data_IF_592838962318
#
_entry.id   IF_592838962318
#
_cell.length_a   1.000
_cell.length_b   1.000
_cell.length_c   1.000
_cell.angle_alpha   90.00
_cell.angle_beta   90.00
_cell.angle_gamma   90.00
#
_symmetry.space_group_name_H-M   'P 1'
#
loop_
_entity.id
_entity.type
_entity.pdbx_description
1 polymer ?
#
# COMPACT_ATOMS: atom_id res chain seq x y z
N UNK A 1 27.09 39.80 8.46
CA UNK A 1 27.05 39.21 7.06
C UNK A 1 26.33 38.06 6.91
N UNK A 2 25.67 37.80 6.01
CA UNK A 2 24.48 36.62 5.83
C UNK A 2 24.92 36.13 4.41
N UNK A 3 25.39 35.10 4.15
CA UNK A 3 25.77 33.57 3.27
C UNK A 3 24.48 33.70 2.55
N UNK A 4 24.54 34.03 1.38
CA UNK A 4 23.93 33.21 0.28
C UNK A 4 23.32 31.93 0.37
N UNK A 5 21.98 32.13 -0.41
CA UNK A 5 21.31 30.45 -0.44
C UNK A 5 22.44 29.98 -1.24
N UNK A 6 22.50 28.69 -0.19
CA UNK A 6 23.27 27.48 -1.18
C UNK A 6 22.23 26.71 -1.96
N UNK A 7 21.10 27.27 -2.46
CA UNK A 7 20.21 26.20 -3.31
C UNK A 7 20.19 26.52 -5.01
N UNK A 8 20.96 28.07 -5.26
CA UNK A 8 20.42 28.17 -6.82
C UNK A 8 22.18 27.87 -7.19
N UNK A 9 23.29 27.63 -5.83
CA UNK A 9 24.50 26.75 -6.23
C UNK A 9 24.24 25.34 -6.58
N UNK A 10 23.49 24.37 -5.98
CA UNK A 10 23.09 23.22 -6.67
C UNK A 10 22.44 23.18 -7.30
N UNK A 11 21.60 23.63 -7.82
CA UNK A 11 20.60 23.84 -8.97
C UNK A 11 21.06 24.02 -10.21
N UNK A 12 22.61 24.62 -10.44
CA UNK A 12 23.34 25.21 -11.53
C UNK A 12 24.22 24.03 -11.46
N UNK A 13 24.67 23.20 -10.53
CA UNK A 13 25.33 22.08 -10.40
C UNK A 13 25.00 21.13 -11.15
N UNK A 14 23.79 20.94 -10.63
CA UNK A 14 22.84 20.03 -11.14
C UNK A 14 22.20 20.20 -13.06
N UNK A 15 22.52 21.30 -13.44
CA UNK A 15 22.40 21.59 -14.73
C UNK A 15 23.45 21.31 -15.52
N UNK A 16 24.76 21.66 -15.11
CA UNK A 16 26.03 21.53 -15.43
C UNK A 16 26.62 20.43 -15.86
N UNK A 17 25.90 19.29 -14.76
CA UNK A 17 26.42 17.96 -14.72
C UNK A 17 27.08 17.49 -13.91
N UNK A 18 27.22 18.79 -12.80
CA UNK A 18 28.46 18.09 -12.04
C UNK A 18 28.03 17.08 -10.96
N UNK A 19 28.42 15.82 -11.53
CA UNK A 19 27.94 14.34 -10.69
C UNK A 19 28.56 14.57 -9.08
N UNK A 20 29.72 15.60 -8.26
CA UNK A 20 30.44 16.02 -7.38
C UNK A 20 28.30 15.94 -6.05
N UNK A 21 27.61 16.01 -6.21
CA UNK A 21 26.59 16.05 -5.70
C UNK A 21 26.63 14.38 -4.87
N UNK A 22 27.04 13.91 -3.80
CA UNK A 22 28.19 13.28 -3.54
C UNK A 22 26.56 11.75 -3.47
N UNK A 23 26.80 11.18 -4.47
CA UNK A 23 26.18 9.75 -3.77
C UNK A 23 25.78 9.52 -3.13
N UNK A 24 24.32 10.18 -2.56
CA UNK A 24 23.87 9.21 -1.04
C UNK A 24 24.22 8.22 -1.12
N UNK A 25 24.79 7.97 0.31
CA UNK A 25 24.90 6.90 1.31
C UNK A 25 23.91 6.06 0.57
N UNK A 26 24.12 4.98 -0.01
CA UNK A 26 22.68 4.08 -0.34
C UNK A 26 22.30 3.66 0.67
N UNK A 27 21.16 4.50 0.95
CA UNK A 27 20.65 4.13 2.21
C UNK A 27 20.20 2.28 1.88
N UNK A 28 20.54 1.34 2.65
CA UNK A 28 20.73 -0.20 2.36
C UNK A 28 19.22 -0.03 2.47
N UNK A 29 18.92 -0.97 1.14
CA UNK A 29 17.40 -0.86 0.78
C UNK A 29 16.96 -2.46 1.98
N UNK A 30 16.45 -1.56 3.05
CA UNK A 30 15.66 -2.28 3.86
C UNK A 30 15.06 -3.89 3.86
N UNK A 31 16.05 -4.71 3.89
CA UNK A 31 15.34 -6.48 3.07
C UNK A 31 14.02 -6.13 4.07
N UNK A 32 12.84 -6.42 3.47
CA UNK A 32 11.78 -6.80 3.79
C UNK A 32 11.85 -8.16 4.05
N UNK A 33 11.31 -8.66 5.29
CA UNK A 33 10.71 -10.38 5.55
C UNK A 33 9.18 -10.08 4.46
N UNK A 34 8.92 -11.52 4.10
CA UNK A 34 7.89 -12.12 3.89
C UNK A 34 6.73 -11.60 4.21
N UNK A 35 6.68 -11.57 5.54
CA UNK A 35 5.69 -10.94 6.58
C UNK A 35 5.11 -9.57 6.14
N UNK A 36 6.30 -8.66 5.92
CA UNK A 36 6.17 -7.44 5.92
C UNK A 36 5.93 -7.28 4.72
N UNK A 37 6.79 -7.50 3.66
CA UNK A 37 5.64 -7.33 2.05
C UNK A 37 4.91 -7.90 2.09
N UNK A 38 3.60 -8.75 2.79
CA UNK A 38 1.99 -8.80 3.02
C UNK A 38 1.72 -8.04 3.51
N UNK A 39 1.97 -7.19 4.46
CA UNK A 39 1.61 -6.38 5.33
C UNK A 39 1.36 -4.94 4.28
N UNK A 40 2.47 -4.46 4.12
CA UNK A 40 2.57 -3.55 2.90
C UNK A 40 1.89 -3.44 1.76
N UNK A 41 1.46 -4.87 1.61
CA UNK A 41 0.67 -5.61 0.16
C UNK A 41 -0.80 -5.13 0.37
N UNK A 42 -1.28 -5.56 1.83
CA UNK A 42 -2.26 -4.80 2.68
C UNK A 42 -2.77 -3.86 2.58
N UNK A 43 -1.72 -3.10 3.11
CA UNK A 43 -2.09 -1.62 3.56
C UNK A 43 -2.48 -0.86 2.19
N UNK A 44 -1.54 -1.17 1.03
CA UNK A 44 -1.68 -0.56 -0.38
C UNK A 44 -2.88 -1.24 -0.64
N UNK A 45 -3.79 -2.32 -0.65
CA UNK A 45 -4.55 -2.72 -1.37
C UNK A 45 -5.27 -2.55 -0.86
N UNK A 46 -5.77 -1.92 0.72
CA UNK A 46 -6.85 -1.84 1.61
C UNK A 46 -7.71 -0.35 0.68
N UNK A 47 -6.38 0.66 0.31
CA UNK A 47 -6.82 2.03 -0.58
C UNK A 47 -6.96 2.04 -1.74
N UNK A 48 -7.23 0.29 -2.23
CA UNK A 48 -7.36 0.41 -3.53
C UNK A 48 -8.85 1.27 -4.09
N UNK A 49 -9.89 1.03 -3.16
CA UNK A 49 -11.15 1.33 -3.24
C UNK A 49 -11.46 2.51 -2.91
N UNK A 50 -10.13 3.45 -2.74
CA UNK A 50 -10.46 4.76 -2.19
C UNK A 50 -10.06 4.79 -0.64
N UNK A 51 -9.93 6.10 0.27
CA UNK A 51 -9.43 5.85 1.56
C UNK A 51 -10.11 5.20 2.32
N UNK A 52 -9.74 4.37 3.47
CA UNK A 52 -10.05 3.79 4.85
C UNK A 52 -10.91 4.94 5.08
N UNK A 53 -11.89 4.81 5.59
CA UNK A 53 -13.00 5.50 6.41
C UNK A 53 -12.33 4.71 7.92
N UNK A 54 -12.93 6.08 8.73
CA UNK A 54 -12.37 6.13 10.28
C UNK A 54 -13.20 5.01 10.79
N UNK A 55 -12.34 4.07 11.63
CA UNK A 55 -13.04 3.43 12.47
C UNK A 55 -13.58 1.97 11.40
N UNK A 56 -13.68 2.24 10.10
CA UNK A 56 -13.36 1.11 8.93
C UNK A 56 -12.28 0.30 8.97
N UNK A 57 -11.69 -0.94 9.13
CA UNK A 57 -10.45 -1.92 8.74
C UNK A 57 -10.82 -2.56 7.48
N UNK A 58 -9.79 -2.38 6.77
CA UNK A 58 -9.96 -2.86 5.07
C UNK A 58 -8.62 -3.56 5.02
N UNK A 59 -8.76 -4.84 4.58
CA UNK A 59 -7.18 -5.56 4.05
C UNK A 59 -7.80 -5.96 2.61
N UNK A 60 -6.85 -6.13 1.97
CA UNK A 60 -6.81 -6.98 0.92
C UNK A 60 -5.66 -7.98 0.65
N UNK A 61 -5.59 -9.07 0.39
CA UNK A 61 -4.80 -10.47 0.18
C UNK A 61 -4.81 -11.07 -0.77
N UNK A 62 -3.66 -10.59 -1.45
CA UNK A 62 -3.16 -11.34 -2.92
C UNK A 62 -3.06 -13.10 -2.07
N UNK A 63 -3.45 -14.27 -2.43
CA UNK A 63 -3.23 -15.21 -1.95
C UNK A 63 -2.20 -16.26 -2.84
N UNK A 64 -2.81 -16.17 -4.29
CA UNK A 64 -1.87 -16.34 -5.89
C UNK A 64 -2.43 -15.67 -7.03
N UNK A 65 -2.41 -15.65 -7.99
CA UNK A 65 -2.24 -14.70 -9.01
C UNK A 65 -3.53 -15.22 -9.55
N UNK A 66 -4.88 -16.19 -8.84
CA UNK A 66 -6.38 -16.30 -9.29
C UNK A 66 -7.07 -15.75 -8.01
N UNK A 67 -6.36 -16.15 -6.64
CA UNK A 67 -7.13 -15.91 -5.62
C UNK A 67 -6.85 -14.57 -4.72
N UNK A 68 -7.55 -13.74 -4.79
CA UNK A 68 -7.70 -12.67 -3.92
C UNK A 68 -9.31 -12.29 -2.83
N UNK A 69 -8.63 -12.23 -1.59
CA UNK A 69 -9.31 -12.11 -1.08
C UNK A 69 -9.62 -10.04 -0.35
N UNK A 70 -10.26 -9.96 -0.31
CA UNK A 70 -11.19 -8.99 0.52
C UNK A 70 -12.07 -9.22 1.82
N UNK A 71 -11.32 -8.09 2.98
CA UNK A 71 -11.87 -8.26 4.27
C UNK A 71 -11.91 -7.08 4.94
N UNK A 72 -12.98 -6.70 5.03
CA UNK A 72 -13.61 -5.52 5.55
C UNK A 72 -14.36 -5.91 6.77
N UNK A 73 -13.66 -4.66 8.02
CA UNK A 73 -14.13 -5.02 9.53
C UNK A 73 -14.72 -3.45 9.19
N UNK A 74 -15.95 -3.29 10.05
CA UNK A 74 -16.34 -2.25 10.62
C UNK A 74 -17.00 -2.16 12.02
N UNK A 75 -17.15 -1.28 12.88
CA UNK A 75 -18.00 -0.95 14.43
C UNK A 75 -19.44 -0.32 13.45
N UNK A 76 -20.94 -0.75 13.76
CA UNK A 76 -22.06 -0.53 13.64
C UNK A 76 -22.44 0.47 14.69
N UNK A 77 -23.35 1.32 14.51
CA UNK A 77 -24.09 2.39 15.37
C UNK A 77 -24.53 1.55 17.13
N UNK A 78 -24.69 0.17 16.99
CA UNK A 78 -24.47 -0.67 18.56
C UNK A 78 -23.51 -1.04 19.03
N UNK A 79 -22.55 -0.29 18.38
CA UNK A 79 -21.21 -0.95 19.00
C UNK A 79 -20.79 -2.43 18.77
N UNK A 80 -21.85 -2.92 17.69
CA UNK A 80 -21.14 -4.30 17.62
C UNK A 80 -20.18 -4.39 16.14
N UNK A 81 -19.03 -5.16 16.15
CA UNK A 81 -17.94 -5.80 15.36
C UNK A 81 -18.99 -6.16 13.93
N UNK A 82 -18.92 -6.15 12.72
CA UNK A 82 -19.25 -6.77 11.41
C UNK A 82 -18.23 -6.63 10.68
N UNK A 83 -18.18 -8.38 10.27
CA UNK A 83 -17.18 -8.33 9.62
C UNK A 83 -18.00 -8.76 7.95
N UNK A 84 -17.28 -8.21 6.64
CA UNK A 84 -16.99 -9.27 5.32
C UNK A 84 -16.29 -9.56 4.68
N UNK A 85 -16.33 -10.65 4.19
CA UNK A 85 -15.18 -11.27 3.88
C UNK A 85 -15.65 -11.66 2.30
N UNK A 86 -15.16 -10.98 1.05
CA UNK A 86 -15.41 -11.55 -0.16
C UNK A 86 -13.90 -12.05 -0.60
N UNK A 87 -14.26 -13.37 -1.62
CA UNK A 87 -12.97 -14.25 -1.90
C UNK A 87 -13.53 -13.68 -3.54
N UNK A 88 -12.57 -13.72 -4.50
CA UNK A 88 -12.66 -13.76 -5.70
C UNK A 88 -11.57 -14.52 -6.15
N UNK A 89 -11.97 -15.71 -6.68
CA UNK A 89 -11.86 -16.80 -7.47
C UNK A 89 -11.22 -16.70 -9.19
N UNK A 90 -10.30 -16.54 -9.80
CA UNK A 90 -10.23 -16.13 -11.03
C UNK A 90 -10.01 -17.92 -11.80
N UNK A 91 -11.23 -18.22 -12.39
CA UNK A 91 -10.97 -19.59 -13.37
C UNK A 91 -10.94 -19.05 -14.74
N UNK A 92 -10.68 -20.32 -15.83
CA UNK A 92 -10.41 -19.61 -17.02
C UNK A 92 -11.54 -19.45 -17.81
N UNK A 93 -12.95 -19.66 -17.28
CA UNK A 93 -14.27 -19.03 -17.64
C UNK A 93 -14.54 -18.13 -17.00
N UNK A 94 -13.99 -17.10 -16.17
CA UNK A 94 -14.11 -15.83 -15.40
C UNK A 94 -13.94 -15.99 -13.85
N UNK A 95 -14.50 -14.63 -12.82
CA UNK A 95 -13.99 -14.75 -12.31
C UNK A 95 -15.44 -14.84 -11.30
N UNK A 96 -14.91 -15.71 -10.08
CA UNK A 96 -15.80 -16.55 -9.11
C UNK A 96 -15.87 -15.60 -8.10
N UNK A 97 -16.73 -15.01 -7.27
CA UNK A 97 -17.06 -13.97 -6.11
C UNK A 97 -17.96 -14.86 -4.83
N UNK A 98 -17.21 -14.84 -4.22
CA UNK A 98 -17.73 -16.15 -2.95
C UNK A 98 -17.72 -14.88 -1.84
N UNK A 99 -19.18 -15.05 -1.38
CA UNK A 99 -18.68 -13.66 0.10
C UNK A 99 -19.58 -15.04 1.06
N UNK A 100 -19.03 -14.67 2.76
CA UNK A 100 -19.24 -15.47 3.77
C UNK A 100 -20.49 -14.69 4.14
N UNK A 101 -21.56 -15.49 4.32
CA UNK A 101 -23.14 -14.96 4.65
C UNK A 101 -24.14 -14.89 3.85
N UNK A 102 -23.68 -15.16 2.11
CA UNK A 102 -24.68 -15.37 1.11
C UNK A 102 -25.98 -16.03 1.07
N UNK A 103 -26.92 -16.04 1.84
CA UNK A 103 -27.85 -17.09 2.24
C UNK A 103 -29.34 -16.36 1.08
#
# INVERSE_FOLDING_TARGET
>A
MKKPSSLLGKAYALLAGDTSVGRSKKRPFKRYTERELITLESEIGAELFGPVEKGRHREFFCLDEKTWIWHEEWTDEKRHIQTNTIRYEINDQGILKAQEGAR
#
